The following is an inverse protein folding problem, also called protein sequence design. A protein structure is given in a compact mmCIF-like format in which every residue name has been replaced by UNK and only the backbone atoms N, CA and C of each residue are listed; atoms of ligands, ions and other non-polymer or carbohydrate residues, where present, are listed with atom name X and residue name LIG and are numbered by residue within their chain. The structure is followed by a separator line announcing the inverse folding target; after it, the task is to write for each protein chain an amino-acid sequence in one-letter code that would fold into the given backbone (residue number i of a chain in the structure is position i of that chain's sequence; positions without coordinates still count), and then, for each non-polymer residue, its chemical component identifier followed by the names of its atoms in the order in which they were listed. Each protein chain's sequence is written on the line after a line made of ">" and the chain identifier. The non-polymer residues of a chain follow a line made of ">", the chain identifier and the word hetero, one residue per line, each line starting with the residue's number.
data_IF_068577266022
#
_entry.id   IF_068577266022
#
_cell.length_a   1.000
_cell.length_b   1.000
_cell.length_c   1.000
_cell.angle_alpha   90.00
_cell.angle_beta   90.00
_cell.angle_gamma   90.00
#
_symmetry.space_group_name_H-M   'P 1'
#
loop_
_entity.id
_entity.type
_entity.pdbx_description
1 polymer ?
#
# COMPACT_ATOMS: atom_id res chain seq x y z
N UNK A 1 -10.54 21.40 6.49
CA UNK A 1 -11.10 19.91 5.92
C UNK A 1 -10.17 18.84 5.32
N UNK A 2 -9.22 18.44 6.39
CA UNK A 2 -8.16 17.09 5.11
C UNK A 2 -8.90 16.01 5.52
N UNK A 3 -9.81 15.28 4.44
CA UNK A 3 -10.12 14.14 4.61
C UNK A 3 -9.22 13.21 4.79
N UNK A 4 -8.99 12.32 5.64
CA UNK A 4 -7.77 11.56 6.05
C UNK A 4 -8.40 9.93 5.29
N UNK A 5 -8.18 9.26 4.20
CA UNK A 5 -8.42 7.99 4.52
C UNK A 5 -7.26 6.83 4.93
N UNK A 6 -7.52 5.91 5.58
CA UNK A 6 -7.20 4.68 5.90
C UNK A 6 -7.57 3.83 4.86
N UNK A 7 -6.66 2.84 4.19
CA UNK A 7 -6.64 1.99 3.65
C UNK A 7 -5.89 0.82 3.75
N UNK A 8 -6.31 -0.72 3.51
CA UNK A 8 -5.01 -1.54 3.53
C UNK A 8 -4.71 -1.78 1.74
N UNK A 9 -3.73 -2.12 1.58
CA UNK A 9 -3.35 -2.64 0.13
C UNK A 9 -2.88 -4.05 0.35
N UNK A 10 -3.41 -5.11 -0.08
CA UNK A 10 -2.46 -6.40 -0.25
C UNK A 10 -2.11 -6.67 -1.64
N UNK A 11 -0.70 -7.30 -1.60
CA UNK A 11 -0.19 -7.78 -2.99
C UNK A 11 0.90 -8.76 -2.80
N UNK A 12 1.09 -9.10 -4.24
CA UNK A 12 2.20 -9.82 -4.03
C UNK A 12 3.78 -9.39 -4.95
N UNK A 13 5.05 -9.43 -4.46
CA UNK A 13 5.86 -8.91 -5.14
C UNK A 13 6.47 -7.55 -4.73
N UNK A 14 6.92 -6.89 -5.64
CA UNK A 14 7.44 -5.56 -5.48
C UNK A 14 6.28 -4.32 -5.18
N UNK A 15 6.66 -4.03 -3.91
CA UNK A 15 6.34 -3.06 -3.76
C UNK A 15 6.08 -1.39 -4.46
N UNK A 16 4.87 -0.84 -4.72
CA UNK A 16 4.80 0.19 -5.93
C UNK A 16 4.84 1.55 -4.98
N UNK A 17 6.10 1.88 -4.60
CA UNK A 17 6.57 3.34 -3.80
C UNK A 17 6.12 4.65 -4.71
N UNK A 18 5.64 4.19 -5.72
CA UNK A 18 5.10 5.42 -6.85
C UNK A 18 3.64 5.44 -6.85
N UNK A 19 2.77 4.75 -5.99
CA UNK A 19 1.35 4.94 -5.54
C UNK A 19 1.97 5.82 -4.26
N UNK A 20 2.83 5.55 -3.24
CA UNK A 20 2.51 6.60 -2.08
C UNK A 20 3.10 7.89 -2.91
N UNK A 21 3.87 7.76 -3.28
CA UNK A 21 3.28 9.58 -3.79
C UNK A 21 2.20 10.44 -4.89
N UNK A 22 1.93 9.10 -5.96
CA UNK A 22 0.90 9.15 -6.18
C UNK A 22 -0.58 9.87 -5.21
N UNK A 23 -0.67 8.82 -4.65
CA UNK A 23 -1.96 8.70 -3.84
C UNK A 23 -1.79 9.62 -2.45
N UNK A 24 -0.57 10.63 -2.68
CA UNK A 24 -0.58 11.43 -0.89
C UNK A 24 -0.46 10.34 0.34
N UNK A 25 0.15 9.26 0.19
CA UNK A 25 -0.25 8.06 1.06
C UNK A 25 1.02 7.41 2.01
N UNK A 26 1.07 7.02 3.38
CA UNK A 26 1.83 7.06 3.51
C UNK A 26 1.51 5.79 5.27
N UNK A 27 3.06 4.67 5.37
CA UNK A 27 2.40 3.88 6.04
C UNK A 27 1.70 4.13 7.35
N UNK A 28 0.60 3.96 8.04
CA UNK A 28 0.17 3.84 9.28
C UNK A 28 0.36 3.19 9.90
N UNK A 29 1.12 2.30 10.30
CA UNK A 29 2.06 1.57 11.17
C UNK A 29 3.62 0.87 10.86
N UNK A 30 4.16 1.23 11.43
CA UNK A 30 5.58 -0.32 11.44
C UNK A 30 5.64 -1.14 11.15
N UNK A 31 4.36 -1.93 10.96
CA UNK A 31 4.36 -3.09 10.44
C UNK A 31 4.00 -2.79 8.70
N UNK A 32 3.23 -1.92 8.76
CA UNK A 32 3.08 -1.64 6.87
C UNK A 32 4.52 -1.31 6.43
N UNK A 33 5.45 -0.41 7.15
CA UNK A 33 6.54 0.16 6.96
C UNK A 33 7.55 -1.23 6.54
N UNK A 34 7.55 -2.34 7.79
CA UNK A 34 8.23 -3.62 7.46
C UNK A 34 7.70 -4.31 6.42
N UNK A 35 6.53 -4.27 5.81
CA UNK A 35 6.15 -5.05 5.06
C UNK A 35 6.17 -4.40 3.47
N UNK A 36 6.51 -3.03 3.43
CA UNK A 36 7.12 -2.14 2.31
C UNK A 36 8.42 -2.36 2.43
N UNK A 37 9.20 -2.46 2.89
CA UNK A 37 10.92 -3.04 3.35
C UNK A 37 11.05 -4.25 2.91
N UNK A 38 10.45 -5.39 3.26
CA UNK A 38 10.15 -6.80 2.82
C UNK A 38 9.59 -6.78 1.04
N UNK A 39 8.93 -6.11 0.51
CA UNK A 39 8.49 -5.63 -0.75
C UNK A 39 9.99 -5.24 -1.36
N UNK A 40 10.62 -4.44 -1.05
CA UNK A 40 11.68 -3.60 -1.70
C UNK A 40 12.74 -4.96 -1.40
N UNK A 41 13.28 -5.57 -0.51
CA UNK A 41 14.30 -6.67 -0.24
C UNK A 41 14.01 -7.97 -1.27
N UNK A 42 12.96 -8.36 -1.64
CA UNK A 42 12.54 -9.27 -2.70
C UNK A 42 12.81 -8.68 -4.29
N UNK A 43 12.98 -7.57 -4.52
CA UNK A 43 12.89 -7.03 -5.98
C UNK A 43 14.39 -7.14 -5.95
N UNK A 44 15.15 -7.04 -4.84
CA UNK A 44 16.63 -7.01 -4.74
C UNK A 44 17.06 -8.68 -4.83
N UNK A 45 16.34 -9.43 -4.06
CA UNK A 45 17.07 -10.63 -3.95
C UNK A 45 16.54 -11.58 -5.29
N UNK A 46 15.73 -11.78 -6.51
CA UNK A 46 14.89 -11.99 -7.60
C UNK A 46 14.56 -13.47 -7.21
N UNK A 47 14.25 -13.69 -6.01
CA UNK A 47 13.13 -14.82 -4.97
C UNK A 47 11.86 -14.16 -5.64
N UNK A 48 10.57 -14.91 -6.28
CA UNK A 48 9.96 -14.32 -6.38
C UNK A 48 8.82 -15.70 -5.59
N UNK A 49 9.30 -14.96 -4.14
CA UNK A 49 7.83 -14.97 -3.09
C UNK A 49 6.78 -14.83 -3.46
N UNK A 50 5.53 -15.96 -3.66
CA UNK A 50 3.94 -15.38 -3.44
C UNK A 50 3.72 -14.96 -2.30
N UNK A 51 4.52 -14.68 -1.14
CA UNK A 51 3.67 -14.09 0.04
C UNK A 51 2.70 -13.17 -0.36
N UNK A 52 1.76 -13.23 0.31
CA UNK A 52 0.58 -11.84 0.22
C UNK A 52 1.00 -10.97 1.29
N UNK A 53 1.82 -9.46 1.07
CA UNK A 53 1.99 -8.22 1.39
C UNK A 53 0.58 -7.53 2.06
N UNK A 54 0.27 -7.57 3.17
CA UNK A 54 -0.83 -6.80 3.31
C UNK A 54 -0.10 -4.92 3.84
N UNK A 55 -0.05 -4.20 3.67
CA UNK A 55 0.07 -2.70 4.24
C UNK A 55 -0.74 -1.93 4.40
N UNK A 56 -0.82 -0.72 5.73
CA UNK A 56 -2.17 -0.38 6.20
C UNK A 56 -1.72 1.47 5.64
N UNK A 57 -2.34 2.01 4.67
CA UNK A 57 -1.86 3.46 4.38
C UNK A 57 -3.01 4.08 4.51
N UNK A 58 -2.75 5.46 5.17
CA UNK A 58 -3.05 6.91 5.48
C UNK A 58 -2.95 7.74 4.35
N UNK A 59 -3.80 8.60 3.76
CA UNK A 59 -3.72 9.23 2.78
C UNK A 59 -4.69 10.37 2.54
N UNK A 60 -4.48 11.39 2.25
CA UNK A 60 -5.43 12.69 2.07
C UNK A 60 -6.42 12.96 0.90
N UNK A 61 -6.37 11.66 0.16
CA UNK A 61 -7.66 11.68 -1.04
C UNK A 61 -7.81 10.17 -1.01
N UNK A 62 -8.89 9.72 -1.93
CA UNK A 62 -9.48 8.11 -2.12
C UNK A 62 -8.34 8.05 -2.85
N UNK A 63 -8.58 6.18 -2.51
CA UNK A 63 -7.58 5.42 -3.27
C UNK A 63 -7.92 5.24 -4.81
N UNK A 64 -6.83 5.30 -5.31
CA UNK A 64 -7.10 5.09 -6.87
C UNK A 64 -6.76 3.34 -7.07
N UNK A 65 -7.88 2.30 -6.86
CA UNK A 65 -8.04 0.80 -6.64
C UNK A 65 -7.45 0.80 -7.99
N UNK A 66 -8.08 0.79 -9.09
CA UNK A 66 -7.67 0.70 -10.39
C UNK A 66 -5.61 0.63 -10.33
N UNK A 67 -5.80 1.76 -10.45
CA UNK A 67 -4.40 1.98 -10.54
C UNK A 67 -3.03 1.44 -10.07
N UNK A 68 -3.75 0.66 -8.06
CA UNK A 68 -3.12 -0.40 -7.64
C UNK A 68 -3.30 -2.06 -8.07
N UNK A 69 -4.64 -2.28 -8.75
CA UNK A 69 -4.50 -3.27 -9.51
C UNK A 69 -3.66 -4.02 -10.86
N UNK A 70 -3.35 -2.37 -11.69
CA UNK A 70 -2.09 -2.69 -12.52
C UNK A 70 -0.96 -2.63 -12.05
N UNK A 71 -0.74 -2.94 -10.59
CA UNK A 71 0.74 -3.20 -10.21
C UNK A 71 0.57 -4.61 -9.46
N UNK A 72 -0.30 -4.99 -9.62
CA UNK A 72 -0.68 -6.31 -8.60
C UNK A 72 -0.67 -6.17 -7.53
N UNK A 73 -1.51 -5.15 -6.71
CA UNK A 73 -1.79 -4.98 -5.26
C UNK A 73 -3.18 -4.20 -5.85
N UNK A 74 -3.93 -4.59 -4.67
CA UNK A 74 -5.45 -4.43 -4.80
C UNK A 74 -5.39 -3.73 -3.09
N UNK A 75 -6.21 -2.83 -3.41
CA UNK A 75 -6.99 -1.81 -2.16
C UNK A 75 -8.14 -2.78 -1.65
N UNK A 76 -7.67 -2.77 -0.04
CA UNK A 76 -8.67 -3.44 0.78
C UNK A 76 -8.90 -2.27 1.77
N UNK A 77 -10.57 -2.78 1.63
CA UNK A 77 -11.22 -1.76 2.78
C UNK A 77 -10.88 -0.21 2.95
N UNK A 78 -11.31 0.64 2.42
CA UNK A 78 -11.13 1.87 3.06
C UNK A 78 -12.41 2.42 3.81
N UNK A 79 -11.57 2.43 5.21
CA UNK A 79 -12.43 3.03 6.31
C UNK A 79 -12.38 5.09 6.18
N UNK A 80 -12.85 5.78 5.31
CA UNK A 80 -13.27 6.97 5.57
C UNK A 80 -13.45 6.99 7.68
N UNK A 81 -12.71 7.86 8.33
CA UNK A 81 -12.61 7.88 9.67
C UNK A 81 -13.69 9.15 9.28
N UNK A 82 -14.97 9.12 10.18
CA UNK A 82 -15.61 10.20 10.21
C UNK A 82 -14.85 10.83 11.94
N UNK A 83 -14.69 12.07 11.55
CA UNK A 83 -14.52 13.46 12.59
C UNK A 83 -15.24 13.43 13.57
#
# INVERSE_FOLDING_TARGET
>A
MSDRFEYAVEGVGDFPLDMLRHDCAYPADEESVAAIMAGLRWAASRKRSRELLQVRLLSHRAPTSERWRSFGWTVRASRPEPE
#
